data_IF_243510670890
#
_entry.id   IF_243510670890
#
_cell.length_a   1.000
_cell.length_b   1.000
_cell.length_c   1.000
_cell.angle_alpha   90.00
_cell.angle_beta   90.00
_cell.angle_gamma   90.00
#
_symmetry.space_group_name_H-M   'P 1'
#
loop_
_entity.id
_entity.type
_entity.pdbx_description
1 polymer ?
#
# COMPACT_ATOMS: atom_id res chain seq x y z
N UNK A 1 12.67 -1.41 2.13
CA UNK A 1 12.05 0.01 1.56
C UNK A 1 9.92 -0.07 2.55
N UNK A 2 9.63 1.26 2.37
CA UNK A 2 8.15 1.84 2.60
C UNK A 2 8.01 2.28 0.76
N UNK A 3 6.79 2.09 0.37
CA UNK A 3 6.60 2.41 -0.72
C UNK A 3 6.41 3.94 -1.21
N UNK A 4 6.79 4.75 -0.12
CA UNK A 4 7.15 6.08 -0.90
C UNK A 4 8.80 6.15 -1.17
N UNK A 5 9.34 5.64 -0.70
CA UNK A 5 11.04 4.87 -0.91
C UNK A 5 11.03 4.26 -2.34
N UNK A 6 10.48 3.50 -2.21
CA UNK A 6 10.13 2.72 -3.54
C UNK A 6 10.08 3.56 -4.97
N UNK A 7 8.78 4.75 -4.93
CA UNK A 7 8.78 5.37 -5.65
C UNK A 7 9.79 6.24 -6.06
N UNK A 8 10.13 6.97 -4.93
CA UNK A 8 11.37 8.05 -5.22
C UNK A 8 12.85 7.48 -5.44
N UNK A 9 12.89 6.05 -5.56
CA UNK A 9 14.17 5.71 -5.72
C UNK A 9 14.23 3.97 -6.20
N UNK A 10 13.25 3.94 -7.78
CA UNK A 10 13.40 2.99 -8.00
C UNK A 10 14.35 2.35 -8.67
N UNK A 11 14.99 2.58 -8.76
CA UNK A 11 16.67 2.10 -8.99
C UNK A 11 17.26 1.36 -8.37
N UNK A 12 16.54 1.52 -7.51
CA UNK A 12 17.05 0.34 -5.95
C UNK A 12 16.44 -0.71 -5.80
N UNK A 13 15.12 -0.81 -6.74
CA UNK A 13 14.14 -2.04 -7.09
C UNK A 13 15.07 -3.63 -7.73
N UNK A 14 15.17 -4.78 -7.06
CA UNK A 14 15.91 -5.23 -7.72
C UNK A 14 14.46 -5.84 -8.75
N UNK A 15 14.97 -7.13 -9.10
CA UNK A 15 14.16 -8.03 -10.01
C UNK A 15 13.15 -9.12 -9.57
N UNK A 16 13.70 -10.01 -8.24
CA UNK A 16 12.42 -10.66 -7.28
C UNK A 16 11.93 -9.50 -6.01
N UNK A 17 11.00 -8.32 -6.60
CA UNK A 17 10.28 -7.88 -5.49
C UNK A 17 9.06 -8.49 -5.05
N UNK A 18 9.20 -8.40 -3.90
CA UNK A 18 7.37 -8.79 -3.04
C UNK A 18 7.05 -7.24 -2.19
N UNK A 19 5.89 -7.77 -2.50
CA UNK A 19 5.02 -6.05 -1.86
C UNK A 19 3.86 -6.98 -1.12
N UNK A 20 4.32 -6.26 0.31
CA UNK A 20 3.21 -6.53 1.76
C UNK A 20 2.58 -5.45 1.79
N UNK A 21 1.01 -6.16 1.01
CA UNK A 21 -0.11 -5.26 1.22
C UNK A 21 -0.63 -5.06 -0.11
N UNK A 22 -1.57 -5.78 -0.84
CA UNK A 22 -2.66 -5.67 -2.11
C UNK A 22 -3.60 -4.50 -1.68
N UNK A 23 -3.30 -3.26 -1.03
CA UNK A 23 -4.18 -2.07 -1.06
C UNK A 23 -3.75 -1.45 -2.20
N UNK A 24 -4.69 -0.29 -2.84
CA UNK A 24 -4.29 0.14 -3.78
C UNK A 24 -2.84 0.63 -4.45
N UNK A 25 -2.35 1.29 -3.50
CA UNK A 25 -0.73 1.98 -4.13
C UNK A 25 -0.03 0.58 -3.99
N UNK A 26 -0.06 -0.81 -3.29
CA UNK A 26 0.80 -1.96 -3.41
C UNK A 26 0.31 -2.55 -4.88
N UNK A 27 -1.23 -2.69 -5.33
CA UNK A 27 -1.43 -3.15 -6.49
C UNK A 27 -1.29 -2.04 -7.86
N UNK A 28 -0.79 -0.93 -7.79
CA UNK A 28 -0.13 -0.11 -8.83
C UNK A 28 0.96 -0.32 -8.71
N UNK A 29 2.00 0.06 -7.73
CA UNK A 29 3.37 -0.37 -7.83
C UNK A 29 3.78 -1.69 -8.08
N UNK A 30 2.57 -2.77 -7.62
CA UNK A 30 3.31 -3.77 -8.51
C UNK A 30 2.94 -4.30 -10.10
N UNK A 31 1.88 -3.06 -10.76
CA UNK A 31 1.42 -3.05 -12.41
C UNK A 31 2.38 -2.51 -12.46
N UNK A 32 3.00 -1.62 -12.29
CA UNK A 32 4.35 -0.43 -12.75
C UNK A 32 5.38 -1.10 -12.75
N UNK A 33 5.95 -2.37 -11.94
CA UNK A 33 6.99 -2.69 -11.54
C UNK A 33 7.32 -4.08 -12.65
N UNK A 34 6.09 -4.81 -12.75
CA UNK A 34 5.77 -5.83 -13.52
C UNK A 34 5.77 -5.36 -15.37
N UNK A 35 4.86 -3.82 -15.65
CA UNK A 35 4.66 -3.97 -17.02
C UNK A 35 5.46 -3.14 -17.37
N UNK A 36 6.28 -2.03 -17.18
CA UNK A 36 7.01 -1.14 -17.27
C UNK A 36 8.36 -1.29 -17.34
N UNK A 37 8.63 -2.34 -16.51
CA UNK A 37 10.19 -2.66 -15.82
C UNK A 37 10.57 -4.22 -15.68
N UNK A 38 9.39 -5.10 -16.46
CA UNK A 38 9.61 -6.41 -16.78
C UNK A 38 10.36 -7.05 -15.54
N UNK A 39 9.58 -6.76 -14.37
CA UNK A 39 10.10 -7.13 -12.54
C UNK A 39 9.50 -8.87 -12.69
N UNK A 40 9.93 -9.58 -11.78
CA UNK A 40 8.76 -10.24 -11.35
C UNK A 40 8.42 -9.99 -9.97
N UNK A 41 7.03 -10.54 -9.49
CA UNK A 41 6.28 -9.44 -8.73
C UNK A 41 5.76 -10.18 -7.94
N UNK A 42 5.77 -10.46 -6.77
CA UNK A 42 4.73 -10.96 -5.83
C UNK A 42 4.29 -9.91 -4.52
N UNK A 43 2.89 -9.97 -4.71
CA UNK A 43 1.99 -9.60 -3.88
C UNK A 43 1.66 -10.85 -2.25
N UNK A 44 1.87 -10.26 -1.48
CA UNK A 44 1.18 -10.70 0.09
C UNK A 44 0.38 -9.96 0.06
N UNK A 45 -0.85 -10.52 0.36
CA UNK A 45 -2.67 -9.82 0.87
C UNK A 45 -3.33 -10.21 1.57
N UNK A 46 -3.56 -10.35 2.80
CA UNK A 46 -4.62 -10.31 3.41
C UNK A 46 -5.68 -10.81 3.94
N UNK A 47 -6.37 -10.01 2.76
CA UNK A 47 -7.80 -9.89 2.27
C UNK A 47 -7.50 -11.20 1.39
N UNK A 48 -9.13 -10.75 0.46
CA UNK A 48 -9.31 -11.85 -0.60
C UNK A 48 -9.19 -11.32 -1.92
N UNK A 49 -9.08 -9.79 -2.00
CA UNK A 49 -8.94 -9.08 -3.16
C UNK A 49 -7.87 -7.55 -3.16
N UNK A 50 -7.20 -7.45 -4.68
CA UNK A 50 -6.39 -6.43 -4.35
C UNK A 50 -7.39 -4.88 -4.27
N UNK A 51 -6.87 -3.96 -4.33
CA UNK A 51 -7.43 -2.62 -4.05
C UNK A 51 -8.75 -2.42 -3.18
N UNK A 52 -9.24 -3.43 -2.27
CA UNK A 52 -10.37 -3.55 -1.58
C UNK A 52 -11.07 -2.40 -1.51
N UNK A 53 -10.76 -0.81 -1.27
CA UNK A 53 -11.65 -0.13 -1.30
C UNK A 53 -11.56 0.97 -2.55
N UNK A 54 -10.88 0.45 -3.83
CA UNK A 54 -11.23 1.38 -4.77
C UNK A 54 -12.56 0.68 -5.26
N UNK A 55 -13.04 2.14 -5.97
CA UNK A 55 -14.54 1.84 -6.34
C UNK A 55 -14.35 0.69 -7.45
N UNK A 56 -15.57 0.59 -7.84
CA UNK A 56 -15.79 -0.61 -8.99
C UNK A 56 -15.44 -0.44 -10.70
N UNK A 57 -15.25 0.71 -11.05
CA UNK A 57 -14.80 0.78 -12.45
C UNK A 57 -13.14 0.80 -12.10
N UNK A 58 -12.65 1.42 -11.04
CA UNK A 58 -11.19 1.28 -10.73
C UNK A 58 -10.73 -0.45 -10.55
N UNK A 59 -11.30 -0.94 -9.99
CA UNK A 59 -10.50 -2.47 -9.91
C UNK A 59 -11.25 -3.49 -11.36
N UNK A 60 -12.12 -3.05 -11.91
CA UNK A 60 -12.57 -3.82 -13.23
C UNK A 60 -11.22 -3.27 -14.50
N UNK A 61 -10.56 -2.02 -14.26
CA UNK A 61 -9.44 -1.49 -15.01
C UNK A 61 -8.04 -2.15 -14.40
N UNK A 62 -8.02 -2.44 -13.25
CA UNK A 62 -6.85 -2.72 -12.94
C UNK A 62 -6.90 -4.16 -12.94
N UNK A 63 -8.23 -5.29 -12.71
CA UNK A 63 -8.31 -6.56 -13.05
C UNK A 63 -7.59 -6.80 -14.59
N UNK A 64 -8.01 -5.91 -16.00
CA UNK A 64 -7.86 -6.08 -16.91
C UNK A 64 -6.63 -5.66 -17.29
N UNK A 65 -6.03 -4.72 -16.74
CA UNK A 65 -4.19 -4.37 -17.13
C UNK A 65 -3.89 -5.26 -16.38
N UNK A 66 -3.81 -6.74 -15.38
CA UNK A 66 -3.37 -7.29 -14.55
C UNK A 66 -3.08 -9.01 -15.56
N UNK A 67 -4.70 -8.96 -16.06
CA UNK A 67 -4.69 -9.88 -17.50
C UNK A 67 -3.85 -10.03 -18.44
N UNK A 68 -3.47 -8.36 -18.87
CA UNK A 68 -3.08 -8.11 -20.11
C UNK A 68 -1.30 -8.22 -20.00
N UNK A 69 -0.46 -8.40 -18.82
CA UNK A 69 0.42 -8.91 -18.17
C UNK A 69 1.05 -9.84 -18.88
N UNK A 70 2.56 -9.56 -19.76
CA UNK A 70 3.24 -10.74 -20.77
C UNK A 70 3.91 -11.77 -19.06
N UNK A 71 4.32 -10.98 -17.85
CA UNK A 71 4.55 -11.49 -16.73
C UNK A 71 3.70 -11.46 -15.86
N UNK A 72 2.88 -12.62 -15.43
CA UNK A 72 1.96 -12.51 -14.44
C UNK A 72 2.55 -12.21 -12.83
N UNK A 73 2.16 -11.35 -12.23
CA UNK A 73 2.17 -11.27 -11.10
C UNK A 73 1.59 -11.98 -10.05
N UNK A 74 2.44 -12.39 -9.48
CA UNK A 74 2.16 -13.94 -8.28
C UNK A 74 1.29 -12.76 -6.88
N UNK A 75 0.07 -13.73 -6.35
CA UNK A 75 -0.39 -12.88 -5.25
C UNK A 75 -1.00 -13.79 -4.69
N UNK A 76 -0.08 -13.93 -3.36
CA UNK A 76 -1.04 -14.99 -2.08
C UNK A 76 -1.93 -13.88 -1.37
N UNK A 77 -3.19 -14.26 -1.52
CA UNK A 77 -4.60 -13.39 -0.68
C UNK A 77 -4.63 -14.46 0.59
N UNK A 78 -5.38 -13.95 1.52
CA UNK A 78 -5.31 -14.40 2.60
C UNK A 78 -4.05 -14.93 3.51
N UNK A 79 -3.26 -14.02 3.25
CA UNK A 79 -1.84 -14.61 3.52
C UNK A 79 -0.80 -13.61 4.23
N UNK A 80 -0.32 -13.87 5.43
CA UNK A 80 -0.01 -12.43 6.45
C UNK A 80 1.70 -12.47 6.48
N UNK A 81 2.44 -11.25 5.96
CA UNK A 81 3.74 -11.32 6.46
C UNK A 81 4.08 -11.68 8.30
N UNK A 82 5.01 -12.66 8.31
CA UNK A 82 5.19 -12.60 9.62
C UNK A 82 6.97 -11.59 9.73
N UNK A 83 7.72 -12.21 8.66
CA UNK A 83 9.45 -12.23 9.16
C UNK A 83 10.21 -11.51 7.42
N UNK A 84 10.31 -10.59 7.61
CA UNK A 84 11.43 -10.16 6.29
C UNK A 84 12.70 -10.42 6.99
N UNK A 85 13.06 -11.35 5.87
CA UNK A 85 14.51 -11.58 5.80
C UNK A 85 15.98 -11.12 5.08
N UNK A 86 16.84 -11.73 4.96
CA UNK A 86 18.11 -10.93 3.82
C UNK A 86 17.69 -10.88 2.52
N UNK A 87 17.14 -12.69 2.11
CA UNK A 87 17.26 -13.15 0.75
C UNK A 87 15.41 -13.55 0.56
N UNK A 88 14.75 -13.50 1.79
CA UNK A 88 13.04 -13.82 1.64
C UNK A 88 12.39 -13.48 2.52
N UNK A 89 10.91 -13.39 2.16
CA UNK A 89 9.85 -12.95 3.44
C UNK A 89 9.31 -14.65 3.76
N UNK A 90 9.16 -14.53 4.83
CA UNK A 90 8.45 -15.24 5.64
C UNK A 90 6.91 -14.98 5.79
N UNK A 91 5.69 -15.57 5.07
CA UNK A 91 4.61 -15.60 5.23
C UNK A 91 3.64 -16.75 5.89
N UNK A 92 2.15 -16.47 6.17
CA UNK A 92 1.31 -17.77 6.88
C UNK A 92 0.17 -17.45 6.22
N UNK A 93 -0.21 -18.53 5.43
CA UNK A 93 -1.74 -18.61 4.93
C UNK A 93 -2.75 -18.55 5.82
N UNK A 94 -4.11 -18.55 5.24
CA UNK A 94 -5.06 -19.01 5.95
C UNK A 94 -5.57 -20.10 6.46
N UNK A 95 -4.83 -21.15 6.25
CA UNK A 95 -4.62 -22.55 6.85
C UNK A 95 -3.54 -22.85 7.80
N UNK A 96 -2.87 -21.40 8.15
CA UNK A 96 -1.70 -21.85 9.24
C UNK A 96 -0.41 -22.26 8.63
N UNK A 97 -0.57 -22.46 6.80
CA UNK A 97 1.11 -23.62 6.73
C UNK A 97 1.96 -21.77 6.33
N UNK A 98 3.09 -22.02 7.00
CA UNK A 98 3.98 -21.04 6.44
C UNK A 98 4.66 -21.31 5.19
N UNK A 99 5.03 -20.06 4.52
CA UNK A 99 5.37 -19.81 3.41
C UNK A 99 6.44 -19.21 3.50
N UNK A 100 7.79 -19.74 2.07
CA UNK A 100 8.78 -18.95 2.12
C UNK A 100 9.14 -18.16 0.46
N UNK A 101 8.89 -16.96 0.73
CA UNK A 101 8.93 -16.63 -0.65
C UNK A 101 10.48 -15.85 -0.95
N UNK A 102 11.12 -16.22 -1.97
CA UNK A 102 12.24 -15.20 -2.44
C UNK A 102 12.33 -13.66 -2.45
N UNK A 103 12.91 -12.60 -2.09
CA UNK A 103 13.12 -11.69 -2.60
C UNK A 103 14.38 -10.73 -2.55
N UNK A 104 14.64 -10.13 -2.83
CA UNK A 104 15.65 -9.21 -3.49
C UNK A 104 15.64 -7.67 -2.96
N UNK A 105 14.07 -7.36 -2.95
CA UNK A 105 13.51 -6.37 -2.58
C UNK A 105 11.97 -6.73 -1.97
N UNK A 106 11.77 -6.00 -0.58
CA UNK A 106 10.57 -5.52 -0.14
C UNK A 106 10.28 -4.87 -0.12
N UNK A 107 8.46 -4.36 -0.93
CA UNK A 107 7.91 -3.20 0.02
C UNK A 107 7.14 -3.37 0.22
N UNK A 108 6.80 -2.84 1.38
CA UNK A 108 5.37 -2.27 2.13
C UNK A 108 4.77 -1.46 2.03
N UNK A 109 3.69 -1.63 1.45
CA UNK A 109 2.35 -0.86 1.17
C UNK A 109 1.30 -1.65 1.97
N UNK A 110 1.43 -2.06 3.27
CA UNK A 110 0.51 -2.24 4.37
C UNK A 110 -0.64 -0.65 4.94
N UNK A 111 -0.39 -0.32 4.35
CA UNK A 111 -1.58 1.27 4.73
C UNK A 111 -0.59 2.16 5.12
N UNK A 112 -1.34 3.18 5.89
CA UNK A 112 -0.77 4.42 6.44
C UNK A 112 -1.32 4.41 7.77
N UNK A 113 -0.70 5.24 8.57
CA UNK A 113 -1.62 5.77 10.17
C UNK A 113 -1.01 7.34 10.18
N UNK A 114 -2.46 7.91 10.61
CA UNK A 114 -1.86 9.20 10.97
C UNK A 114 -0.59 9.34 12.13
N UNK A 115 0.18 10.18 12.22
CA UNK A 115 1.38 10.47 13.32
C UNK A 115 0.94 11.31 14.14
N UNK A 116 0.32 10.56 15.32
CA UNK A 116 -0.52 11.36 16.26
C UNK A 116 0.30 12.13 17.02
N UNK A 117 1.90 11.94 17.41
CA UNK A 117 2.46 12.51 17.97
C UNK A 117 3.05 13.84 17.85
N UNK A 118 3.13 13.82 16.33
CA UNK A 118 3.26 15.58 15.73
C UNK A 118 1.57 16.07 15.97
N UNK A 119 0.49 15.75 15.41
CA UNK A 119 -0.21 16.12 15.51
C UNK A 119 -0.81 16.89 17.03
N UNK A 120 -0.57 16.05 17.74
CA UNK A 120 -0.70 16.09 18.95
C UNK A 120 0.11 16.83 19.54
N UNK A 121 1.27 17.97 19.45
CA UNK A 121 2.52 18.51 19.15
C UNK A 121 1.43 19.87 19.42
N UNK A 122 0.60 19.98 18.49
CA UNK A 122 0.22 20.98 18.82
C UNK A 122 -0.71 21.72 19.09
N UNK A 123 -1.35 21.06 19.91
CA UNK A 123 -2.56 21.54 20.95
C UNK A 123 -1.59 22.34 22.10
N UNK A 124 -2.08 23.21 22.69
CA UNK A 124 -1.80 24.05 23.42
C UNK A 124 -0.74 25.17 23.03
N UNK A 125 -0.58 25.23 21.57
CA UNK A 125 0.18 25.80 20.88
C UNK A 125 -0.84 27.51 20.40
N UNK A 126 -1.68 27.01 20.12
CA UNK A 126 -3.03 28.10 19.22
C UNK A 126 -4.31 27.89 20.07
N UNK A 127 -5.34 28.45 20.27
CA UNK A 127 -6.26 28.80 21.11
C UNK A 127 -7.17 27.69 20.39
N UNK A 128 -7.27 27.46 19.11
CA UNK A 128 -7.89 26.69 17.70
C UNK A 128 -7.16 25.96 16.79
N UNK A 129 -7.40 24.76 16.66
CA UNK A 129 -7.01 23.82 16.35
C UNK A 129 -8.18 22.83 15.70
N UNK A 130 -8.21 22.15 14.06
CA UNK A 130 -8.89 21.66 13.62
C UNK A 130 -7.75 20.57 13.02
N UNK A 131 -8.74 19.35 13.13
CA UNK A 131 -7.73 18.16 12.18
C UNK A 131 -8.68 17.71 10.82
N UNK A 132 -7.74 17.53 9.67
CA UNK A 132 -8.35 16.85 8.55
C UNK A 132 -7.12 16.36 7.93
N UNK A 133 -8.15 15.55 6.79
CA UNK A 133 -7.04 14.88 5.84
C UNK A 133 -6.48 13.60 7.16
N UNK A 134 -5.09 13.23 6.13
CA UNK A 134 -4.23 12.21 6.88
C UNK A 134 -4.25 12.90 8.54
N UNK A 135 -3.97 13.98 9.07
CA UNK A 135 -4.00 14.44 10.08
C UNK A 135 -4.90 14.04 11.24
N UNK A 136 -6.48 14.11 10.91
CA UNK A 136 -7.02 13.13 11.14
C UNK A 136 -7.33 11.40 11.12
N UNK A 137 -7.39 11.24 9.94
CA UNK A 137 -7.10 10.11 9.08
C UNK A 137 -7.29 9.78 8.39
N UNK A 138 -6.11 8.82 7.44
CA UNK A 138 -5.56 8.12 6.27
C UNK A 138 -6.93 8.02 5.81
N UNK A 139 -7.41 8.45 4.48
CA UNK A 139 -8.14 8.02 3.38
C UNK A 139 -7.98 8.76 2.14
N UNK A 140 -8.75 9.33 1.42
CA UNK A 140 -8.74 9.83 -0.20
C UNK A 140 -8.98 10.76 -0.09
N UNK A 141 -8.48 12.12 -1.04
CA UNK A 141 -8.62 13.31 -1.41
C UNK A 141 -9.97 13.68 -1.19
N UNK A 142 -10.99 13.28 -0.91
CA UNK A 142 -12.07 13.57 -1.36
C UNK A 142 -12.73 13.99 -0.11
N UNK A 143 -11.93 13.02 1.10
CA UNK A 143 -12.77 12.97 2.75
C UNK A 143 -12.01 14.47 3.21
N UNK A 144 -10.43 14.42 2.75
CA UNK A 144 -9.73 15.19 3.38
C UNK A 144 -10.31 16.72 2.61
N UNK A 145 -10.35 17.06 1.65
CA UNK A 145 -11.52 18.28 0.93
C UNK A 145 -12.67 18.65 1.69
N UNK A 146 -13.52 17.71 1.57
CA UNK A 146 -14.48 17.51 2.15
C UNK A 146 -14.48 17.84 4.07
N UNK A 147 -14.07 17.62 4.52
CA UNK A 147 -13.63 18.08 6.37
C UNK A 147 -12.68 19.49 6.22
N UNK A 148 -11.92 19.43 5.07
CA UNK A 148 -11.22 21.23 5.41
C UNK A 148 -11.99 21.87 4.63
N UNK A 149 -13.05 21.88 4.16
CA UNK A 149 -14.46 22.48 3.76
C UNK A 149 -15.00 22.87 4.37
N UNK A 150 -15.66 22.01 5.63
CA UNK A 150 -16.30 21.71 6.60
C UNK A 150 -15.63 22.40 7.81
N UNK A 151 -14.61 22.58 8.55
CA UNK A 151 -13.45 23.28 8.98
C UNK A 151 -13.96 25.39 8.23
N UNK A 152 -13.50 25.25 7.37
CA UNK A 152 -13.51 26.82 6.36
C UNK A 152 -14.87 27.36 6.72
N UNK A 153 -15.63 26.28 6.72
CA UNK A 153 -17.02 26.97 7.01
C UNK A 153 -17.46 27.57 8.10
N UNK A 154 -16.84 27.08 9.13
CA UNK A 154 -17.23 27.40 10.67
C UNK A 154 -16.50 28.43 11.41
N UNK A 155 -15.32 28.82 10.67
CA UNK A 155 -14.27 29.67 10.77
C UNK A 155 -14.22 30.89 10.27
#
# INVERSE_FOLDING_TARGET
MNFYEAIEHEELIKDQTVIIGGGTIGAEIALELAELKGKHVTIIEMGDNLAAQGNMLYKIALRQKYEQLKQPIQIYYHTTCNQIDKDHVIATNKEGVSIKIPAETVIIAAGVKTNRKLVDSFYGIVPEIYEVGDALKPRKIQEAVFEAYGVAAII
#
